data_IF_366444392671
#
_entry.id   IF_366444392671
#
_cell.length_a   1.000
_cell.length_b   1.000
_cell.length_c   1.000
_cell.angle_alpha   90.00
_cell.angle_beta   90.00
_cell.angle_gamma   90.00
#
_symmetry.space_group_name_H-M   'P 1'
#
loop_
_entity.id
_entity.type
_entity.pdbx_description
1 polymer ?
#
# COMPACT_ATOMS: atom_id res chain seq x y z
N UNK A 1 -29.24 13.85 2.75
CA UNK A 1 -28.36 14.16 2.80
C UNK A 1 -28.25 15.22 3.43
N UNK A 2 -27.34 15.39 3.84
CA UNK A 2 -26.77 16.83 4.82
C UNK A 2 -26.62 18.29 3.85
N UNK A 3 -27.10 19.36 3.07
CA UNK A 3 -27.19 20.35 2.86
C UNK A 3 -25.74 21.28 3.29
N UNK A 4 -24.76 21.58 2.70
CA UNK A 4 -24.20 22.59 3.37
C UNK A 4 -24.15 23.97 2.41
N UNK A 5 -24.56 24.86 2.88
CA UNK A 5 -25.21 26.37 2.76
C UNK A 5 -23.65 27.22 1.86
N UNK A 6 -22.69 26.89 2.55
CA UNK A 6 -21.29 27.56 3.15
C UNK A 6 -20.46 27.46 1.66
N UNK A 7 -20.18 26.04 2.28
CA UNK A 7 -18.91 25.79 1.33
C UNK A 7 -18.77 23.83 1.47
N UNK A 8 -18.85 23.27 0.29
CA UNK A 8 -18.39 22.18 0.09
C UNK A 8 -17.49 21.63 -1.16
N UNK A 9 -16.92 20.67 -1.39
CA UNK A 9 -16.03 19.82 -2.18
C UNK A 9 -17.34 19.09 -2.80
N UNK A 10 -17.27 19.18 -4.12
CA UNK A 10 -18.19 18.03 -4.48
C UNK A 10 -17.32 16.86 -5.50
N UNK A 11 -17.13 15.82 -5.06
CA UNK A 11 -16.41 14.47 -5.88
C UNK A 11 -17.25 13.93 -6.82
N UNK A 12 -16.74 13.90 -7.98
CA UNK A 12 -17.57 12.96 -8.94
C UNK A 12 -16.70 11.54 -8.99
N UNK A 13 -17.39 10.82 -8.39
CA UNK A 13 -17.48 9.82 -8.83
C UNK A 13 -17.09 8.44 -9.95
N UNK A 14 -17.84 8.96 -10.98
CA UNK A 14 -17.57 8.76 -11.95
C UNK A 14 -16.09 9.33 -13.08
N UNK A 15 -16.20 10.60 -12.92
CA UNK A 15 -14.79 10.77 -13.35
C UNK A 15 -13.95 10.07 -12.87
N UNK A 16 -13.60 9.96 -11.50
CA UNK A 16 -12.27 8.51 -11.01
C UNK A 16 -12.76 7.34 -11.55
N UNK A 17 -13.73 7.11 -11.30
CA UNK A 17 -14.10 5.55 -12.01
C UNK A 17 -13.45 5.86 -13.34
N UNK A 18 -13.46 6.76 -14.41
CA UNK A 18 -12.95 7.13 -16.19
C UNK A 18 -11.88 6.79 -15.80
N UNK A 19 -11.31 7.95 -15.04
CA UNK A 19 -9.66 7.98 -14.73
C UNK A 19 -8.95 6.47 -14.61
N UNK A 20 -9.71 5.67 -13.35
CA UNK A 20 -8.54 4.41 -13.50
C UNK A 20 -9.13 3.29 -14.76
N UNK A 21 -10.45 3.18 -15.47
CA UNK A 21 -10.35 3.02 -16.47
C UNK A 21 -9.35 3.28 -17.29
N UNK A 22 -8.92 4.40 -17.68
CA UNK A 22 -7.69 5.20 -18.59
C UNK A 22 -6.28 4.40 -18.24
N UNK A 23 -6.15 4.43 -16.96
CA UNK A 23 -5.19 4.06 -16.60
C UNK A 23 -5.14 2.63 -17.07
N UNK A 24 -6.09 1.75 -16.61
CA UNK A 24 -6.09 0.34 -16.92
C UNK A 24 -5.79 0.32 -18.47
N UNK A 25 -6.63 0.96 -19.03
CA UNK A 25 -6.16 0.88 -20.92
C UNK A 25 -4.59 1.01 -21.01
N UNK A 26 -4.36 1.47 -20.36
CA UNK A 26 -2.72 2.29 -20.65
C UNK A 26 -1.46 0.46 -20.19
N UNK A 27 -2.10 -0.07 -19.30
CA UNK A 27 -1.32 -0.63 -18.89
C UNK A 27 -1.21 -2.26 -19.21
N UNK A 28 -1.89 -2.22 -19.99
CA UNK A 28 -2.63 -3.56 -20.96
C UNK A 28 -3.55 -4.98 -19.44
N UNK A 29 -3.52 -5.52 -20.26
CA UNK A 29 -4.32 -7.16 -19.78
C UNK A 29 -3.56 -7.51 -18.19
N UNK A 30 -1.98 -7.55 -18.59
CA UNK A 30 -1.31 -8.41 -17.93
C UNK A 30 -0.93 -7.59 -16.42
N UNK A 31 -1.00 -6.58 -16.02
CA UNK A 31 -0.98 -5.95 -14.34
C UNK A 31 -2.70 -5.10 -14.26
N UNK A 32 -2.08 -5.10 -12.81
CA UNK A 32 -3.31 -4.77 -11.62
C UNK A 32 -3.22 -3.36 -11.11
N UNK A 33 -3.83 -2.54 -10.82
CA UNK A 33 -3.55 -1.35 -9.97
C UNK A 33 -3.65 -1.36 -8.62
N UNK A 34 -2.96 -0.92 -7.99
CA UNK A 34 -2.73 -0.40 -6.17
C UNK A 34 -3.30 1.03 -6.57
N UNK A 35 -4.79 0.99 -6.11
CA UNK A 35 -5.45 2.23 -5.70
C UNK A 35 -4.59 3.17 -4.75
N UNK A 36 -3.86 4.28 -4.84
CA UNK A 36 -3.30 4.77 -3.71
C UNK A 36 -4.37 5.91 -3.16
N UNK A 37 -4.84 6.18 -1.91
CA UNK A 37 -5.94 6.92 -1.35
C UNK A 37 -5.75 7.05 0.15
N UNK A 38 -4.26 7.21 0.32
CA UNK A 38 -3.52 7.72 1.64
C UNK A 38 -4.45 9.90 1.52
N UNK A 39 -4.11 9.91 2.51
CA UNK A 39 -4.91 11.15 2.91
C UNK A 39 -6.29 11.57 2.92
N UNK A 40 -7.09 10.41 3.46
CA UNK A 40 -8.33 10.62 2.72
C UNK A 40 -8.63 10.74 1.24
N UNK A 41 -7.96 9.85 0.52
CA UNK A 41 -8.20 9.78 -1.11
C UNK A 41 -7.95 11.18 -1.39
N UNK A 42 -6.64 12.00 -1.26
CA UNK A 42 -6.35 13.28 -1.04
C UNK A 42 -7.66 14.07 -1.36
N UNK A 43 -8.46 14.08 0.12
CA UNK A 43 -9.51 14.69 0.16
C UNK A 43 -10.40 14.88 -0.79
N UNK A 44 -10.68 13.54 -1.12
CA UNK A 44 -11.84 13.02 -2.36
C UNK A 44 -12.84 11.73 -1.28
N UNK A 45 -12.23 11.33 -0.18
CA UNK A 45 -12.46 10.26 0.39
C UNK A 45 -12.23 9.25 0.04
N UNK A 46 -11.34 8.53 1.07
CA UNK A 46 -10.89 7.09 1.12
C UNK A 46 -12.10 5.91 0.68
N UNK A 47 -13.00 6.17 1.71
CA UNK A 47 -13.83 5.13 1.84
C UNK A 47 -14.51 5.02 0.43
N UNK A 48 -15.40 6.36 -0.20
CA UNK A 48 -16.25 5.96 -1.05
C UNK A 48 -15.11 5.69 -2.17
N UNK A 49 -13.93 5.77 -2.40
CA UNK A 49 -13.50 5.97 -3.60
C UNK A 49 -13.08 3.89 -3.37
N UNK A 50 -12.50 3.66 -2.32
CA UNK A 50 -12.06 2.06 -1.65
C UNK A 50 -13.55 1.03 -2.17
N UNK A 51 -14.70 1.55 -2.05
CA UNK A 51 -15.94 0.94 -1.97
C UNK A 51 -16.12 0.93 -3.71
N UNK A 52 -16.07 2.13 -4.33
CA UNK A 52 -16.31 1.84 -5.72
C UNK A 52 -15.70 1.13 -6.31
N UNK A 53 -14.00 0.56 -5.75
CA UNK A 53 -13.29 -0.28 -6.81
C UNK A 53 -13.12 -1.69 -6.30
N UNK A 54 -13.64 -1.34 -5.24
CA UNK A 54 -13.79 -3.06 -4.30
C UNK A 54 -14.33 -4.22 -5.18
N UNK A 55 -15.20 -4.13 -6.46
CA UNK A 55 -15.58 -5.39 -7.18
C UNK A 55 -15.02 -5.53 -8.25
N UNK A 56 -14.12 -3.85 -8.67
CA UNK A 56 -13.49 -4.10 -9.76
C UNK A 56 -11.95 -5.16 -9.98
N UNK A 57 -12.17 -5.69 -10.93
CA UNK A 57 -11.06 -6.95 -11.06
C UNK A 57 -9.68 -6.39 -11.35
N UNK A 58 -9.39 -5.28 -12.09
CA UNK A 58 -7.96 -4.43 -12.95
C UNK A 58 -7.94 -4.03 -11.25
N UNK A 59 -8.28 -3.63 -10.09
CA UNK A 59 -7.93 -3.10 -9.00
C UNK A 59 -7.60 -3.87 -7.93
N UNK A 60 -6.33 -4.22 -7.36
CA UNK A 60 -5.86 -5.23 -6.49
C UNK A 60 -6.17 -4.91 -5.12
N UNK A 61 -5.61 -3.73 -5.07
CA UNK A 61 -5.87 -3.15 -3.97
C UNK A 61 -5.72 -1.94 -3.46
N UNK A 62 -5.46 -1.84 -2.17
CA UNK A 62 -4.80 0.30 -2.24
C UNK A 62 -4.16 0.11 -1.24
N UNK A 63 -3.15 1.24 -1.19
CA UNK A 63 -2.17 2.00 -0.63
C UNK A 63 -2.35 3.05 -0.07
N UNK A 64 -2.54 3.57 1.40
CA UNK A 64 -2.52 4.26 2.35
C UNK A 64 -1.45 4.63 3.26
N UNK A 65 -1.19 6.13 3.61
CA UNK A 65 -0.15 6.20 4.71
C UNK A 65 0.45 5.76 5.61
N UNK A 66 -0.86 5.54 6.01
CA UNK A 66 -0.53 5.26 7.43
C UNK A 66 -1.59 3.40 7.72
N UNK A 67 -1.51 2.95 9.37
CA UNK A 67 -2.07 1.98 10.02
C UNK A 67 -3.59 2.33 9.70
N UNK A 68 -3.74 3.43 10.52
CA UNK A 68 -4.88 4.11 10.97
C UNK A 68 -5.37 3.94 9.54
N UNK A 69 -5.06 4.88 8.79
CA UNK A 69 -5.99 4.99 7.43
C UNK A 69 -6.13 3.80 7.28
N UNK A 70 -5.59 2.29 6.70
CA UNK A 70 -6.20 0.78 6.57
C UNK A 70 -6.88 0.93 7.42
N UNK A 71 -7.21 0.81 9.13
CA UNK A 71 -7.76 0.25 9.77
C UNK A 71 -9.37 1.21 9.98
N UNK A 72 -9.28 2.23 8.93
CA UNK A 72 -10.54 2.58 9.06
C UNK A 72 -11.39 1.74 7.48
N UNK A 73 -10.25 1.99 6.49
CA UNK A 73 -10.97 1.22 5.29
C UNK A 73 -11.76 -0.66 5.43
N UNK A 74 -10.71 -1.15 6.34
CA UNK A 74 -11.25 -2.56 7.19
C UNK A 74 -12.14 -1.80 7.87
N UNK A 75 -12.30 -1.56 8.96
CA UNK A 75 -14.15 -0.93 9.54
C UNK A 75 -15.12 -0.44 8.61
N UNK A 76 -15.02 -0.15 7.61
CA UNK A 76 -15.71 0.16 6.35
C UNK A 76 -16.19 -0.96 5.33
N UNK A 77 -15.42 -2.34 5.96
CA UNK A 77 -15.77 -3.13 4.97
C UNK A 77 -15.14 -3.52 4.21
N UNK A 78 -13.87 -2.98 3.64
CA UNK A 78 -12.92 -2.91 2.57
C UNK A 78 -12.26 -4.36 3.06
N UNK A 79 -12.24 -5.12 1.61
CA UNK A 79 -11.65 -6.78 2.06
C UNK A 79 -10.67 -6.76 1.23
N UNK A 80 -10.61 -5.92 -0.34
CA UNK A 80 -8.91 -5.79 -1.18
C UNK A 80 -8.10 -5.62 -0.07
N UNK A 81 -6.81 -6.00 -0.44
CA UNK A 81 -5.70 -5.79 0.28
C UNK A 81 -5.23 -4.64 0.92
N UNK A 82 -4.75 -4.17 1.82
CA UNK A 82 -4.46 -2.92 1.62
C UNK A 82 -3.15 -2.68 1.98
N UNK A 83 -2.22 -2.10 1.32
CA UNK A 83 -0.86 -1.54 1.76
C UNK A 83 -0.23 -0.06 2.34
N UNK A 84 0.37 -0.15 3.23
CA UNK A 84 0.68 0.66 4.09
C UNK A 84 2.22 1.13 3.47
N UNK A 85 2.49 2.48 2.67
CA UNK A 85 3.40 2.59 2.05
C UNK A 85 4.58 3.62 3.15
N UNK A 86 3.59 4.11 4.42
CA UNK A 86 4.70 4.37 5.70
C UNK A 86 4.93 3.55 6.16
N UNK A 87 5.72 3.88 7.27
CA UNK A 87 6.86 3.13 8.51
C UNK A 87 5.27 2.68 9.23
N UNK A 88 5.18 1.18 9.59
CA UNK A 88 4.33 0.75 10.97
C UNK A 88 5.81 1.08 11.93
N UNK A 89 5.03 1.08 13.12
CA UNK A 89 6.26 1.18 14.78
C UNK A 89 5.63 -0.44 14.86
N UNK A 90 6.69 -1.24 15.58
CA UNK A 90 6.48 -2.45 16.67
C UNK A 90 5.19 -2.22 17.44
N UNK A 91 4.84 -1.61 18.28
CA UNK A 91 3.72 -1.31 18.95
C UNK A 91 2.40 -1.39 17.96
N UNK A 92 3.09 -1.50 16.74
CA UNK A 92 1.38 -1.64 15.63
C UNK A 92 1.29 -2.84 15.22
N UNK A 93 2.08 -3.49 15.41
CA UNK A 93 2.36 -4.51 14.25
C UNK A 93 1.16 -5.73 14.92
N UNK A 94 0.62 -6.03 15.69
CA UNK A 94 -0.44 -6.79 16.64
C UNK A 94 -1.68 -5.98 15.89
N UNK A 95 -1.71 -5.10 16.02
CA UNK A 95 -3.15 -4.62 15.45
C UNK A 95 -3.19 -4.39 13.61
N UNK A 96 -1.81 -4.53 12.95
CA UNK A 96 -1.98 -4.90 11.82
C UNK A 96 -2.14 -6.11 10.96
N UNK A 97 -1.45 -6.78 11.85
CA UNK A 97 -1.96 -8.45 12.08
C UNK A 97 -3.46 -8.66 12.04
N UNK A 98 -3.63 -8.39 12.43
CA UNK A 98 -5.42 -8.28 12.82
C UNK A 98 -6.04 -8.60 11.96
N UNK A 99 -5.80 -7.11 11.18
CA UNK A 99 -6.48 -6.33 10.16
C UNK A 99 -6.18 -6.95 8.96
N UNK A 100 -5.72 -7.47 8.74
CA UNK A 100 -4.29 -8.21 8.02
C UNK A 100 -4.40 -7.18 6.56
N UNK A 101 -3.35 -6.28 7.16
CA UNK A 101 -3.07 -5.05 6.74
C UNK A 101 -1.20 -5.54 6.44
N UNK A 102 -0.89 -5.01 4.83
CA UNK A 102 0.10 -4.89 4.36
C UNK A 102 1.05 -3.93 4.79
N UNK A 103 2.38 -4.34 5.48
CA UNK A 103 3.28 -3.64 5.82
C UNK A 103 4.12 -3.38 4.40
N UNK A 104 4.89 -2.05 4.39
CA UNK A 104 6.30 -1.95 3.50
C UNK A 104 7.55 -2.48 4.77
N UNK A 105 8.35 -3.02 4.23
CA UNK A 105 9.65 -3.74 4.83
C UNK A 105 10.88 -2.99 3.85
N UNK A 106 11.57 -2.49 4.51
CA UNK A 106 12.91 -2.11 4.22
C UNK A 106 13.82 -2.09 5.33
N UNK A 107 14.19 -2.72 6.28
CA UNK A 107 15.08 -3.44 7.13
C UNK A 107 14.60 -4.51 7.64
N UNK A 108 15.58 -5.95 7.63
CA UNK A 108 15.30 -6.87 7.96
C UNK A 108 14.96 -7.25 9.49
N UNK A 109 15.09 -6.02 10.44
CA UNK A 109 14.64 -5.89 11.78
C UNK A 109 13.17 -6.11 11.83
N UNK A 110 12.56 -4.84 10.85
CA UNK A 110 11.76 -4.64 10.72
C UNK A 110 10.63 -6.07 10.68
N UNK A 111 11.10 -7.23 9.33
CA UNK A 111 10.87 -8.18 8.95
C UNK A 111 11.01 -8.97 10.31
N UNK A 112 11.82 -9.52 10.98
CA UNK A 112 12.05 -10.27 12.22
C UNK A 112 11.44 -10.24 13.13
N UNK A 113 11.01 -8.65 13.57
CA UNK A 113 10.29 -8.21 14.99
C UNK A 113 8.53 -8.56 14.52
N UNK A 114 8.34 -8.36 13.37
CA UNK A 114 6.78 -8.76 12.73
C UNK A 114 6.40 -10.41 12.71
N UNK A 115 7.99 -11.00 12.20
CA UNK A 115 7.62 -12.69 12.07
C UNK A 115 7.14 -12.75 13.44
N UNK A 116 7.79 -12.52 14.30
CA UNK A 116 7.96 -12.63 15.95
C UNK A 116 6.50 -12.41 16.52
N UNK A 117 5.85 -11.07 15.79
CA UNK A 117 4.28 -10.99 16.78
C UNK A 117 3.50 -11.71 15.98
N UNK A 118 3.60 -11.97 14.32
CA UNK A 118 2.77 -13.09 14.08
C UNK A 118 2.85 -14.36 14.44
N UNK A 119 3.67 -15.03 14.61
CA UNK A 119 3.89 -16.26 15.74
C UNK A 119 2.99 -16.07 16.85
N UNK A 120 3.35 -14.93 17.58
CA UNK A 120 2.27 -14.63 18.93
C UNK A 120 1.24 -14.92 18.58
N UNK A 121 0.72 -14.40 17.93
CA UNK A 121 -0.75 -14.32 16.93
C UNK A 121 -1.29 -15.27 16.09
N UNK A 122 -0.43 -16.38 16.22
CA UNK A 122 -0.81 -17.32 15.39
C UNK A 122 -1.71 -17.19 14.20
N UNK A 123 -0.83 -16.20 13.49
CA UNK A 123 -1.16 -15.67 12.31
C UNK A 123 -0.14 -15.53 11.25
N UNK A 124 -0.17 -15.52 9.85
CA UNK A 124 0.14 -14.82 8.69
C UNK A 124 0.76 -13.18 9.01
N UNK A 125 1.78 -12.81 8.65
CA UNK A 125 2.25 -11.35 8.87
C UNK A 125 2.52 -11.33 6.64
N UNK A 126 1.37 -10.45 6.13
CA UNK A 126 1.96 -9.97 4.50
C UNK A 126 2.58 -8.63 4.35
N UNK A 127 3.22 -8.86 3.90
CA UNK A 127 4.53 -6.90 3.47
C UNK A 127 4.75 -7.16 1.79
N UNK A 128 5.37 -6.00 1.47
CA UNK A 128 5.93 -6.09 0.56
C UNK A 128 7.17 -5.42 0.80
N UNK A 129 8.45 -5.86 0.39
CA UNK A 129 9.98 -5.47 0.16
C UNK A 129 9.92 -3.74 -0.53
N UNK A 130 10.61 -2.70 0.22
CA UNK A 130 10.69 -1.76 -0.40
C UNK A 130 12.35 -1.54 -0.97
N UNK A 131 12.42 -1.30 -1.93
CA UNK A 131 13.48 -1.00 -3.13
C UNK A 131 14.04 0.67 -3.39
N UNK A 132 14.85 1.52 -2.72
CA UNK A 132 15.09 2.50 -3.16
C UNK A 132 16.14 2.75 -4.54
N UNK A 133 15.34 3.27 -5.55
CA UNK A 133 15.88 3.10 -6.95
C UNK A 133 16.45 4.59 -7.40
N UNK A 134 16.96 5.86 -6.02
CA UNK A 134 16.88 6.98 -6.10
C UNK A 134 16.38 7.59 -5.58
N UNK A 135 15.24 7.25 -5.13
CA UNK A 135 14.09 8.43 -4.33
C UNK A 135 15.07 8.99 -3.14
N UNK A 136 15.85 8.42 -2.69
CA UNK A 136 16.82 8.64 -1.25
C UNK A 136 15.82 8.82 -0.13
N UNK A 137 14.53 8.22 0.30
CA UNK A 137 13.72 8.07 0.93
C UNK A 137 13.68 7.07 2.19
N UNK A 138 12.91 6.17 1.80
CA UNK A 138 13.16 4.75 2.19
C UNK A 138 13.16 3.83 1.64
N UNK A 139 13.83 2.04 1.73
CA UNK A 139 13.89 1.20 0.75
C UNK A 139 15.32 0.79 1.21
N UNK A 140 15.12 -0.85 0.36
CA UNK A 140 16.73 -1.32 0.57
C UNK A 140 17.62 -0.47 -0.47
N UNK A 141 19.01 -0.25 -0.29
CA UNK A 141 19.54 -0.27 -1.38
C UNK A 141 19.80 -0.65 -2.58
N UNK A 142 19.82 -0.70 -3.63
CA UNK A 142 20.31 -1.52 -4.75
C UNK A 142 21.68 -1.91 -4.95
N UNK A 143 21.89 -2.90 -4.18
CA UNK A 143 23.46 -4.12 -3.94
C UNK A 143 22.58 -5.11 -3.71
N UNK A 144 24.31 -6.04 -3.84
CA UNK A 144 23.62 -7.40 -3.63
C UNK A 144 24.09 -7.84 -2.22
N UNK A 145 24.45 -6.71 -1.58
CA UNK A 145 24.12 -7.42 0.37
C UNK A 145 22.68 -7.13 0.45
N UNK A 146 21.54 -5.85 -0.07
CA UNK A 146 20.46 -5.82 0.01
C UNK A 146 19.58 -7.55 -0.84
N UNK A 147 20.03 -7.87 -1.89
CA UNK A 147 19.73 -9.24 -2.14
C UNK A 147 19.54 -9.95 -1.65
N UNK A 148 20.59 -10.21 -0.84
CA UNK A 148 20.86 -11.50 0.34
C UNK A 148 19.77 -11.32 1.63
N UNK A 149 19.93 -9.76 2.19
CA UNK A 149 18.79 -9.82 3.22
C UNK A 149 17.51 -10.12 2.62
N UNK A 150 17.17 -9.64 1.54
CA UNK A 150 15.74 -9.69 0.83
C UNK A 150 15.50 -11.20 1.21
N UNK A 151 16.67 -12.11 0.12
CA UNK A 151 16.57 -13.20 0.26
C UNK A 151 15.92 -14.31 1.42
N UNK A 152 16.72 -13.32 2.70
CA UNK A 152 16.71 -14.42 3.97
C UNK A 152 15.41 -13.79 4.54
N UNK A 153 14.73 -13.01 4.14
CA UNK A 153 13.53 -12.26 4.56
C UNK A 153 12.67 -13.14 3.92
N UNK A 154 12.63 -13.52 2.71
CA UNK A 154 11.51 -14.24 1.94
C UNK A 154 11.65 -15.76 2.61
N UNK A 155 12.14 -16.22 3.21
CA UNK A 155 12.71 -17.59 3.89
C UNK A 155 11.81 -17.55 5.29
N UNK A 156 11.75 -16.26 5.28
CA UNK A 156 11.08 -16.23 7.39
C UNK A 156 10.01 -17.14 7.42
N UNK A 157 9.77 -17.21 8.55
CA UNK A 157 8.53 -18.25 8.96
C UNK A 157 7.78 -17.08 9.48
N UNK A 158 6.32 -17.14 9.16
CA UNK A 158 5.07 -16.49 9.68
C UNK A 158 4.60 -15.65 9.05
N UNK A 159 6.20 -14.60 7.87
CA UNK A 159 5.42 -14.23 6.85
C UNK A 159 5.30 -14.31 6.10
N UNK A 160 4.40 -13.53 4.95
CA UNK A 160 4.87 -13.58 3.23
C UNK A 160 4.93 -12.36 2.67
N UNK A 161 6.25 -12.30 2.16
CA UNK A 161 6.88 -11.41 0.90
C UNK A 161 6.14 -11.39 -0.33
N UNK A 162 4.70 -10.87 0.12
CA UNK A 162 3.77 -10.62 -1.39
C UNK A 162 3.84 -10.09 -2.36
N UNK A 163 5.10 -9.09 -2.26
CA UNK A 163 5.50 -8.03 -3.52
C UNK A 163 6.84 -7.61 -3.14
N UNK A 164 6.96 -6.72 -3.90
CA UNK A 164 8.56 -5.41 -4.12
C UNK A 164 7.59 -4.42 -4.71
N UNK A 165 8.24 -2.97 -4.80
CA UNK A 165 7.93 -2.06 -5.22
C UNK A 165 9.14 -1.08 -4.79
N UNK A 166 9.14 -0.22 -5.75
CA UNK A 166 10.08 1.07 -5.72
C UNK A 166 8.70 2.15 -6.38
N UNK A 167 9.48 3.40 -5.46
CA UNK A 167 8.84 4.92 -6.11
C UNK A 167 9.95 5.46 -7.06
N UNK A 168 9.71 6.18 -8.59
CA UNK A 168 10.34 6.35 -9.38
C UNK A 168 10.74 7.89 -8.27
N UNK A 169 11.99 8.28 -8.46
CA UNK A 169 12.50 9.81 -8.28
C UNK A 169 12.13 11.03 -8.76
N UNK A 170 11.75 10.66 -10.64
CA UNK A 170 11.60 11.53 -11.35
C UNK A 170 10.83 11.19 -12.26
N UNK A 171 9.43 10.68 -11.68
CA UNK A 171 8.67 9.70 -12.92
C UNK A 171 7.28 11.12 -13.95
N UNK A 172 7.74 12.39 -12.97
CA UNK A 172 6.90 13.48 -13.82
C UNK A 172 8.12 14.72 -14.94
N UNK A 173 9.84 14.04 -14.83
CA UNK A 173 10.46 14.70 -15.36
C UNK A 173 10.35 14.50 -16.95
N UNK A 174 10.63 15.14 -17.89
CA UNK A 174 11.21 14.84 -19.34
C UNK A 174 12.85 14.14 -19.21
N UNK A 175 13.57 14.70 -18.33
CA UNK A 175 14.88 13.91 -18.42
C UNK A 175 14.85 12.93 -17.46
N UNK A 176 15.35 11.62 -17.79
CA UNK A 176 15.04 9.94 -17.35
C UNK A 176 16.50 9.31 -16.87
N UNK A 177 17.25 10.34 -16.90
CA UNK A 177 19.03 10.22 -16.92
C UNK A 177 19.12 9.76 -14.94
N UNK A 178 18.49 9.39 -14.46
CA UNK A 178 18.79 8.85 -13.31
C UNK A 178 19.30 7.90 -12.69
#
# INVERSE_FOLDING_TARGET
MKEYNRVYAKIDLDAAAYNMEQMKKRIGSGARLIAVIKTDGYGHGAVPLARMFEETDYVWGYAVASLDEGVVLRKHGIKKPILVLGCIFPDQYEEMIRYEIRATIYMEDMAREMADTARRAGKKAFFHIKVDTGMGRIGFPVSEESADIIERISRMPDVVTEGMYTHFAKADETDKSY
#
